data_IF_163152103039
#
_entry.id   IF_163152103039
#
_cell.length_a   1.000
_cell.length_b   1.000
_cell.length_c   1.000
_cell.angle_alpha   90.00
_cell.angle_beta   90.00
_cell.angle_gamma   90.00
#
_symmetry.space_group_name_H-M   'P 1'
#
loop_
_entity.id
_entity.type
_entity.pdbx_description
1 polymer ?
#
# COMPACT_ATOMS: atom_id res chain seq x y z
N UNK A 1 -15.58 -6.17 23.77
CA UNK A 1 -16.34 -7.10 22.24
C UNK A 1 -16.55 -8.45 22.96
N UNK A 2 -17.55 -8.67 23.53
CA UNK A 2 -17.87 -10.37 23.64
C UNK A 2 -17.60 -11.67 22.17
N UNK A 3 -17.55 -12.43 22.57
CA UNK A 3 -17.25 -13.15 21.68
C UNK A 3 -18.70 -13.29 20.69
N UNK A 4 -19.56 -13.15 21.53
CA UNK A 4 -21.27 -13.57 20.45
C UNK A 4 -21.52 -12.16 19.24
N UNK A 5 -20.90 -10.80 20.23
CA UNK A 5 -21.22 -9.70 19.28
C UNK A 5 -20.72 -9.68 17.96
N UNK A 6 -19.10 -10.42 18.25
CA UNK A 6 -18.26 -10.23 16.46
C UNK A 6 -19.09 -11.38 15.14
N UNK A 7 -19.43 -11.71 15.91
CA UNK A 7 -20.41 -13.07 14.57
C UNK A 7 -21.74 -11.84 13.99
N UNK A 8 -22.23 -11.39 15.02
CA UNK A 8 -23.25 -10.60 14.54
C UNK A 8 -23.16 -9.29 13.58
N UNK A 9 -21.64 -8.75 13.51
CA UNK A 9 -21.61 -7.40 12.49
C UNK A 9 -21.15 -7.70 11.54
N UNK A 10 -20.47 -9.17 11.84
CA UNK A 10 -19.29 -9.90 10.40
C UNK A 10 -20.50 -9.85 9.19
N UNK A 11 -20.07 -9.57 8.08
CA UNK A 11 -20.62 -9.60 6.91
C UNK A 11 -20.47 -11.61 6.64
N UNK A 12 -21.63 -11.66 6.17
CA UNK A 12 -21.93 -13.18 5.62
C UNK A 12 -21.08 -13.74 4.84
N UNK A 13 -20.71 -12.94 3.66
CA UNK A 13 -19.55 -13.35 3.16
C UNK A 13 -17.86 -13.61 3.61
N UNK A 14 -18.00 -13.45 4.70
CA UNK A 14 -16.21 -13.02 5.84
C UNK A 14 -16.18 -14.54 6.14
N UNK A 15 -18.21 -14.97 7.17
CA UNK A 15 -17.86 -15.76 8.38
C UNK A 15 -17.91 -17.10 7.32
N UNK A 16 -18.45 -16.93 5.87
CA UNK A 16 -18.31 -18.72 5.35
C UNK A 16 -16.85 -19.40 4.74
N UNK A 17 -16.32 -18.18 4.51
CA UNK A 17 -14.63 -18.38 3.88
C UNK A 17 -13.41 -18.19 5.12
N UNK A 18 -13.67 -17.67 6.60
CA UNK A 18 -12.53 -17.40 7.38
C UNK A 18 -12.39 -18.46 8.49
N UNK A 19 -11.50 -18.69 9.35
CA UNK A 19 -11.48 -18.93 10.48
C UNK A 19 -11.75 -18.08 11.81
N UNK A 20 -12.97 -18.15 12.61
CA UNK A 20 -13.31 -17.88 13.45
C UNK A 20 -12.35 -17.13 14.37
N UNK A 21 -11.33 -17.93 14.90
CA UNK A 21 -10.09 -17.50 15.51
C UNK A 21 -9.46 -16.47 14.93
N UNK A 22 -8.94 -16.24 13.92
CA UNK A 22 -8.16 -15.18 13.06
C UNK A 22 -9.39 -14.10 12.64
N UNK A 23 -10.59 -14.11 12.54
CA UNK A 23 -11.43 -12.94 12.81
C UNK A 23 -11.39 -12.19 14.21
N UNK A 24 -11.52 -13.45 15.19
CA UNK A 24 -11.49 -12.14 16.80
C UNK A 24 -10.32 -11.68 17.05
N UNK A 25 -8.59 -12.00 16.15
CA UNK A 25 -7.19 -11.47 16.47
C UNK A 25 -7.64 -10.44 15.89
N UNK A 26 -8.51 -10.49 14.49
CA UNK A 26 -7.96 -8.76 13.60
C UNK A 26 -9.23 -8.05 14.66
N UNK A 27 -10.24 -8.66 14.99
CA UNK A 27 -10.97 -7.78 15.74
C UNK A 27 -10.97 -7.15 17.09
N UNK A 28 -9.61 -8.17 17.67
CA UNK A 28 -9.37 -7.24 19.00
C UNK A 28 -8.04 -6.44 18.64
N UNK A 29 -7.43 -6.50 17.35
CA UNK A 29 -6.42 -5.14 16.67
C UNK A 29 -7.13 -4.22 16.96
N UNK A 30 -8.66 -4.10 15.55
CA UNK A 30 -9.11 -2.94 15.61
C UNK A 30 -9.92 -2.55 17.08
N UNK A 31 -10.58 -3.14 17.87
CA UNK A 31 -10.57 -2.61 19.14
C UNK A 31 -9.84 -1.58 19.22
N UNK A 32 -8.37 -1.90 19.37
CA UNK A 32 -7.33 -0.90 19.73
C UNK A 32 -7.28 -0.44 19.33
N UNK A 33 -7.25 -0.40 18.11
CA UNK A 33 -7.28 1.33 16.96
C UNK A 33 -7.83 2.06 17.16
N UNK A 34 -9.43 1.86 17.45
CA UNK A 34 -10.56 2.78 17.68
C UNK A 34 -10.79 3.16 18.95
N UNK A 35 -9.72 2.99 20.40
CA UNK A 35 -9.98 3.49 21.42
C UNK A 35 -9.91 4.91 21.35
N UNK A 36 -10.64 5.55 22.13
CA UNK A 36 -10.92 7.08 22.29
C UNK A 36 -9.62 7.96 22.83
N UNK A 37 -8.74 7.70 23.61
CA UNK A 37 -7.24 8.11 23.66
C UNK A 37 -6.12 7.82 23.01
N UNK A 38 -5.77 8.39 22.04
CA UNK A 38 -4.84 8.85 20.60
C UNK A 38 -3.46 7.49 21.40
N UNK A 39 -3.49 8.10 22.89
CA UNK A 39 -2.12 7.92 23.47
C UNK A 39 -2.17 6.17 23.44
N UNK A 40 -2.63 5.68 23.67
CA UNK A 40 -3.40 4.13 24.10
C UNK A 40 -3.50 3.34 22.79
N UNK A 41 -3.59 4.02 21.44
CA UNK A 41 -3.89 3.21 20.15
C UNK A 41 -2.39 2.84 19.72
N UNK A 42 -2.32 1.34 18.85
CA UNK A 42 -0.88 0.90 18.88
C UNK A 42 -0.37 1.97 17.54
N UNK A 43 0.97 1.68 17.57
CA UNK A 43 1.61 2.62 16.36
C UNK A 43 1.24 1.75 14.97
N UNK A 44 0.91 2.40 13.73
CA UNK A 44 0.84 1.87 12.71
C UNK A 44 2.04 0.96 11.89
N UNK A 45 3.22 1.05 12.81
CA UNK A 45 4.12 -0.10 13.06
C UNK A 45 3.81 -1.26 13.71
N UNK A 46 3.16 -1.31 14.38
CA UNK A 46 2.93 -2.53 15.97
C UNK A 46 1.29 -2.82 14.72
N UNK A 47 0.72 -2.14 14.20
CA UNK A 47 -0.40 -3.18 13.55
C UNK A 47 -0.17 -3.84 12.32
N UNK A 48 0.99 -2.71 11.37
CA UNK A 48 1.09 -3.47 9.99
C UNK A 48 1.98 -5.26 10.94
N UNK A 49 2.94 -5.25 11.56
CA UNK A 49 3.94 -6.47 12.13
C UNK A 49 2.95 -6.93 12.97
N UNK A 50 1.69 -7.06 13.88
CA UNK A 50 0.40 -7.78 14.11
C UNK A 50 -0.35 -8.27 13.00
N UNK A 51 -0.71 -7.78 11.49
CA UNK A 51 -0.98 -7.90 10.52
C UNK A 51 -0.61 -9.32 9.82
N UNK A 52 0.83 -8.86 9.58
CA UNK A 52 1.49 -9.62 9.15
C UNK A 52 1.90 -10.91 9.92
N UNK A 53 1.53 -11.19 11.04
CA UNK A 53 2.36 -12.43 11.84
C UNK A 53 0.50 -13.34 11.70
N UNK A 54 -0.56 -12.08 11.50
CA UNK A 54 -1.65 -12.96 11.23
C UNK A 54 -1.70 -13.78 10.41
N UNK A 55 -1.35 -13.25 8.84
CA UNK A 55 -1.28 -13.77 7.86
C UNK A 55 -0.23 -14.99 7.86
N UNK A 56 0.68 -14.69 8.42
CA UNK A 56 1.66 -15.60 8.33
C UNK A 56 1.81 -16.71 9.28
N UNK A 57 0.68 -17.13 10.14
CA UNK A 57 0.40 -17.72 10.78
C UNK A 57 -0.67 -18.95 10.26
N UNK A 58 -1.07 -18.50 8.76
CA UNK A 58 -1.49 -19.61 7.44
C UNK A 58 -0.22 -19.37 6.57
N UNK A 59 -0.09 -20.71 6.34
CA UNK A 59 0.72 -21.37 5.25
C UNK A 59 -0.41 -21.40 4.21
N UNK A 60 -1.01 -20.44 3.71
CA UNK A 60 -1.61 -20.35 2.58
C UNK A 60 -0.60 -19.74 1.39
N UNK A 61 -0.34 -19.80 0.69
CA UNK A 61 0.09 -19.19 -0.68
C UNK A 61 -0.63 -18.08 -0.49
N UNK A 62 -0.22 -16.78 0.25
CA UNK A 62 -0.19 -15.40 -0.39
C UNK A 62 1.33 -15.30 -1.43
N UNK A 63 0.48 -14.82 -2.55
CA UNK A 63 1.15 -14.66 -3.79
C UNK A 63 2.42 -13.74 -3.17
N UNK A 64 3.80 -14.16 -3.48
CA UNK A 64 4.73 -13.19 -2.75
C UNK A 64 5.04 -11.99 -4.09
N UNK A 65 4.27 -11.30 -4.42
CA UNK A 65 4.02 -9.65 -5.02
C UNK A 65 4.55 -8.98 -4.41
N UNK A 66 6.00 -8.65 -5.21
CA UNK A 66 6.97 -7.50 -4.68
C UNK A 66 7.11 -7.24 -3.48
N UNK A 67 8.21 -6.68 -3.07
CA UNK A 67 8.82 -5.83 -2.07
C UNK A 67 8.13 -4.77 -1.79
N UNK A 68 7.39 -4.75 -0.72
CA UNK A 68 6.67 -3.61 -0.46
C UNK A 68 7.54 -3.19 0.88
N UNK A 69 8.58 -2.58 0.09
CA UNK A 69 9.68 -1.48 1.00
C UNK A 69 8.96 -0.36 1.21
N UNK A 70 9.02 -0.35 2.62
CA UNK A 70 8.71 0.85 3.69
C UNK A 70 8.75 2.15 2.93
N UNK A 71 8.52 3.01 2.15
CA UNK A 71 8.42 4.44 2.61
C UNK A 71 7.19 4.72 3.07
N UNK A 72 6.83 5.51 4.32
CA UNK A 72 5.65 6.14 4.74
C UNK A 72 6.29 7.42 4.51
N UNK A 73 7.39 8.43 3.61
CA UNK A 73 7.60 9.20 3.76
C UNK A 73 6.48 10.66 3.71
N UNK A 74 6.15 10.56 5.46
CA UNK A 74 5.89 11.84 6.07
C UNK A 74 7.12 13.09 5.77
N UNK A 75 6.56 13.98 4.35
CA UNK A 75 7.02 14.87 4.33
C UNK A 75 5.76 15.97 3.96
N UNK A 76 4.87 16.20 5.12
CA UNK A 76 3.71 17.54 5.02
C UNK A 76 4.49 18.61 5.01
N UNK A 77 5.21 19.57 4.57
CA UNK A 77 5.93 20.63 4.70
C UNK A 77 7.21 21.10 4.75
N UNK A 78 7.85 21.73 3.94
CA UNK A 78 9.01 21.91 3.92
C UNK A 78 10.34 21.74 3.42
N UNK A 79 9.95 22.85 1.84
CA UNK A 79 10.69 23.44 0.74
C UNK A 79 11.77 24.13 1.11
N UNK A 80 12.94 24.21 1.77
CA UNK A 80 14.06 24.80 1.46
C UNK A 80 15.69 24.16 1.83
N UNK A 81 16.45 24.26 0.94
CA UNK A 81 16.98 25.60 0.24
C UNK A 81 17.77 24.98 -1.20
N UNK A 82 17.97 26.13 -1.98
CA UNK A 82 19.16 26.44 -2.27
C UNK A 82 19.99 25.84 -3.10
N UNK A 83 21.49 26.39 -4.41
CA UNK A 83 20.40 27.49 -5.21
C UNK A 83 21.14 26.85 -6.61
N UNK A 84 20.18 27.07 -7.91
CA UNK A 84 20.82 27.64 -8.98
C UNK A 84 20.42 28.60 -9.35
N UNK A 85 21.11 29.86 -9.74
CA UNK A 85 20.70 31.37 -10.23
C UNK A 85 20.06 31.02 -11.68
N UNK A 86 19.03 32.58 -11.90
CA UNK A 86 18.65 32.61 -13.24
C UNK A 86 17.94 32.14 -13.71
N UNK A 87 16.37 32.76 -13.23
CA UNK A 87 15.38 33.77 -13.74
C UNK A 87 14.55 32.49 -14.59
N UNK A 88 13.63 31.82 -13.76
CA UNK A 88 12.55 32.02 -13.94
C UNK A 88 11.23 31.49 -12.64
N UNK A 89 10.57 31.62 -12.47
CA UNK A 89 9.30 31.25 -11.29
C UNK A 89 8.39 30.19 -11.73
N UNK A 90 8.80 29.23 -11.55
CA UNK A 90 7.49 27.71 -11.63
C UNK A 90 8.24 26.44 -11.37
N UNK A 91 8.44 26.05 -10.09
CA UNK A 91 9.01 24.80 -9.98
C UNK A 91 7.94 23.42 -9.71
N UNK A 92 7.67 22.58 -10.81
CA UNK A 92 7.77 21.58 -10.74
C UNK A 92 8.68 20.30 -10.82
N UNK A 93 8.87 19.66 -9.68
CA UNK A 93 8.78 17.78 -10.02
C UNK A 93 10.59 17.74 -10.50
N UNK A 94 11.55 17.74 -9.48
CA UNK A 94 12.16 16.37 -9.70
C UNK A 94 11.79 15.02 -9.95
N UNK A 95 11.45 14.58 -11.04
CA UNK A 95 11.35 13.36 -11.17
C UNK A 95 12.00 12.39 -10.93
N UNK A 96 12.50 11.47 -10.14
CA UNK A 96 13.16 10.49 -10.01
C UNK A 96 14.18 9.83 -11.65
N UNK A 97 14.84 10.03 -11.87
CA UNK A 97 15.37 9.14 -13.13
C UNK A 97 15.06 8.27 -13.24
N UNK A 98 14.47 7.12 -12.25
CA UNK A 98 14.05 5.58 -12.48
C UNK A 98 12.43 6.26 -12.75
N UNK A 99 11.81 7.20 -12.11
CA UNK A 99 10.81 6.97 -13.18
C UNK A 99 10.18 7.65 -14.70
N UNK A 100 11.80 8.20 -15.12
CA UNK A 100 11.34 8.89 -16.50
C UNK A 100 12.13 7.40 -17.30
N UNK A 101 13.09 6.88 -16.95
CA UNK A 101 13.39 5.61 -18.00
C UNK A 101 12.39 4.56 -17.49
N UNK A 102 11.56 4.17 -16.59
CA UNK A 102 10.55 3.48 -16.46
C UNK A 102 9.24 4.19 -17.80
N UNK A 103 9.10 4.84 -17.59
CA UNK A 103 8.12 5.48 -18.62
C UNK A 103 8.85 5.20 -19.99
N UNK A 104 9.81 6.05 -20.58
CA UNK A 104 10.67 5.72 -21.62
C UNK A 104 10.54 4.25 -21.90
N UNK A 105 10.90 3.35 -21.74
CA UNK A 105 11.33 1.89 -21.57
C UNK A 105 9.34 1.29 -21.84
N UNK A 106 8.54 1.83 -21.38
CA UNK A 106 7.22 1.34 -21.95
C UNK A 106 6.71 2.07 -22.57
N UNK A 107 6.97 2.91 -23.24
CA UNK A 107 6.63 3.87 -24.67
C UNK A 107 7.32 3.30 -25.50
N UNK A 108 8.73 2.97 -25.78
CA UNK A 108 9.37 2.38 -26.77
C UNK A 108 8.86 0.89 -27.24
N UNK A 109 8.06 -0.02 -25.80
CA UNK A 109 7.51 -1.34 -25.86
C UNK A 109 6.45 -1.10 -26.83
N UNK A 110 5.12 -0.51 -26.36
CA UNK A 110 4.21 0.27 -27.25
C UNK A 110 4.40 0.39 -28.72
N UNK A 111 4.97 1.30 -28.62
CA UNK A 111 5.44 2.02 -29.82
C UNK A 111 5.89 0.49 -30.87
N UNK A 112 6.64 -0.65 -30.72
CA UNK A 112 7.24 -1.39 -31.48
C UNK A 112 6.03 -2.11 -31.69
N UNK A 113 5.09 -2.21 -30.51
CA UNK A 113 4.21 -3.21 -30.64
C UNK A 113 3.26 -2.83 -31.89
N UNK A 114 2.45 -1.50 -31.95
CA UNK A 114 2.38 -0.87 -32.76
C UNK A 114 2.47 -0.64 -33.96
N UNK A 115 3.74 -0.54 -34.11
CA UNK A 115 4.66 -0.82 -35.57
C UNK A 115 4.52 -1.98 -36.34
N UNK A 116 4.42 -2.96 -35.29
CA UNK A 116 3.96 -4.34 -36.03
C UNK A 116 2.41 -4.31 -36.32
N UNK A 117 2.27 -4.22 -35.49
CA UNK A 117 0.40 -4.22 -36.49
C UNK A 117 -0.04 -3.69 -37.54
N UNK A 118 0.78 -2.24 -37.55
CA UNK A 118 0.78 -1.37 -38.77
C UNK A 118 1.88 -2.03 -40.10
N UNK A 119 2.81 -2.87 -39.73
CA UNK A 119 3.22 -3.62 -40.58
C UNK A 119 2.84 -4.97 -41.43
N UNK A 120 2.08 -5.90 -40.55
CA UNK A 120 1.23 -6.69 -40.77
C UNK A 120 -0.76 -6.33 -40.94
N UNK A 121 -0.46 -5.08 -41.33
CA UNK A 121 -1.80 -4.82 -41.92
C UNK A 121 -3.20 -4.50 -41.19
N UNK A 122 -3.38 -4.74 -40.30
CA UNK A 122 -4.59 -4.73 -39.61
C UNK A 122 -5.21 -3.58 -39.11
#
# INVERSE_FOLDING_TARGET
MEEGSLLEVLDKRVLNQKNVEQLKEVALLARRCMRDNGEERPTMKQVATELEDLIAMKKHPYVKGGDMMSEECECLLGHAAASTSAGYDGGYGNVSANTFAAYESMQKQIAFEIALEIADGR
#
